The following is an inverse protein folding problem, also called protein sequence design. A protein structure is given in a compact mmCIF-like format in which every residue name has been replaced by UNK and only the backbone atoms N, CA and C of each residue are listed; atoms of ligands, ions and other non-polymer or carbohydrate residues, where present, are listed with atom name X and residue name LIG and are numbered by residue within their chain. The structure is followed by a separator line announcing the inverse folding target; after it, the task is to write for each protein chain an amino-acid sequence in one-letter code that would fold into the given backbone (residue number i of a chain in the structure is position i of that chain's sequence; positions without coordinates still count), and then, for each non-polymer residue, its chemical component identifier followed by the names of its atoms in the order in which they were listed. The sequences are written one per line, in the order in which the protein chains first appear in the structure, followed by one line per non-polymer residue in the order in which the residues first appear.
data_IF_337109998516
#
_entry.id   IF_337109998516
#
_cell.length_a   1.000
_cell.length_b   1.000
_cell.length_c   1.000
_cell.angle_alpha   90.00
_cell.angle_beta   90.00
_cell.angle_gamma   90.00
#
_symmetry.space_group_name_H-M   'P 1'
#
loop_
_entity.id
_entity.type
_entity.pdbx_description
1 polymer ?
#
# COMPACT_ATOMS: atom_id res chain seq x y z
N UNK A 1 8.28 -78.44 -57.51
CA UNK A 1 7.35 -78.15 -58.70
C UNK A 1 6.13 -77.27 -57.62
N UNK A 2 6.04 -76.26 -58.22
CA UNK A 2 5.30 -74.78 -57.43
C UNK A 2 3.83 -75.20 -56.06
N UNK A 3 3.56 -74.59 -55.36
CA UNK A 3 3.75 -72.76 -54.86
C UNK A 3 3.41 -72.72 -53.87
N UNK A 4 3.50 -71.56 -52.96
CA UNK A 4 3.32 -71.10 -51.84
C UNK A 4 2.48 -70.04 -51.46
N UNK A 5 1.04 -69.49 -51.46
CA UNK A 5 0.97 -68.36 -50.49
C UNK A 5 -0.83 -68.40 -50.32
N UNK A 6 -0.56 -67.81 -48.64
CA UNK A 6 -1.58 -66.94 -48.77
C UNK A 6 -3.41 -66.49 -49.13
N UNK A 7 -3.82 -67.39 -48.05
CA UNK A 7 -5.56 -67.35 -47.70
C UNK A 7 -5.56 -65.48 -47.30
N UNK A 8 -6.16 -64.85 -48.16
CA UNK A 8 -7.08 -63.54 -48.14
C UNK A 8 -8.35 -63.64 -47.38
N UNK A 9 -8.56 -62.87 -46.78
CA UNK A 9 -10.02 -62.35 -45.82
C UNK A 9 -10.76 -61.51 -47.07
N UNK A 10 -12.35 -62.07 -47.07
CA UNK A 10 -13.32 -61.10 -46.94
C UNK A 10 -15.10 -62.00 -47.47
N UNK A 11 -15.58 -61.06 -46.19
CA UNK A 11 -17.20 -61.41 -47.02
C UNK A 11 -17.92 -61.95 -45.71
N UNK A 12 -19.16 -61.50 -45.33
CA UNK A 12 -19.81 -60.46 -44.98
C UNK A 12 -20.83 -60.50 -43.82
N UNK A 13 -21.56 -59.32 -43.74
CA UNK A 13 -23.28 -59.43 -42.76
C UNK A 13 -22.90 -60.70 -41.69
N UNK A 14 -23.09 -59.27 -40.45
CA UNK A 14 -24.13 -59.02 -39.52
C UNK A 14 -24.47 -57.91 -38.88
N UNK A 15 -25.29 -57.37 -39.42
CA UNK A 15 -26.18 -55.73 -38.85
C UNK A 15 -26.65 -56.79 -37.25
N UNK A 16 -26.46 -56.08 -36.34
CA UNK A 16 -27.53 -55.87 -35.48
C UNK A 16 -26.89 -54.92 -33.58
N UNK A 17 -27.47 -53.75 -33.21
CA UNK A 17 -27.15 -53.30 -31.86
C UNK A 17 -26.22 -52.88 -31.75
N UNK A 18 -25.89 -51.47 -32.28
CA UNK A 18 -25.40 -50.33 -31.63
C UNK A 18 -26.43 -49.57 -30.81
N UNK A 19 -26.57 -49.58 -29.50
CA UNK A 19 -28.18 -48.72 -28.76
C UNK A 19 -27.58 -49.07 -27.29
N UNK A 20 -26.64 -48.27 -26.73
CA UNK A 20 -27.43 -47.83 -25.03
C UNK A 20 -26.20 -48.11 -24.36
N UNK A 21 -25.03 -47.49 -24.51
CA UNK A 21 -23.65 -47.09 -22.84
C UNK A 21 -23.36 -46.03 -23.34
N UNK A 22 -23.35 -45.03 -24.07
CA UNK A 22 -22.50 -43.77 -23.79
C UNK A 22 -23.63 -42.35 -23.21
N UNK A 23 -24.59 -42.98 -22.36
CA UNK A 23 -25.52 -41.89 -21.27
C UNK A 23 -25.37 -42.22 -20.02
N UNK A 24 -24.40 -42.50 -19.46
CA UNK A 24 -24.91 -42.81 -17.88
C UNK A 24 -23.29 -42.27 -17.25
N UNK A 25 -22.11 -41.75 -18.11
CA UNK A 25 -20.79 -40.70 -17.70
C UNK A 25 -21.02 -39.78 -17.34
N UNK A 26 -22.45 -38.79 -18.31
CA UNK A 26 -22.24 -37.26 -17.88
C UNK A 26 -23.77 -36.98 -17.19
N UNK A 27 -24.44 -37.68 -16.05
CA UNK A 27 -25.41 -37.08 -15.71
C UNK A 27 -24.81 -37.05 -13.65
N UNK A 28 -23.25 -37.46 -13.63
CA UNK A 28 -23.07 -37.29 -12.02
C UNK A 28 -22.51 -36.04 -12.06
N UNK A 29 -21.93 -35.24 -12.95
CA UNK A 29 -21.52 -33.61 -12.40
C UNK A 29 -22.24 -32.49 -13.28
N UNK A 30 -23.29 -33.18 -13.77
CA UNK A 30 -24.06 -31.73 -14.08
C UNK A 30 -25.58 -31.38 -12.67
N UNK A 31 -25.50 -32.76 -11.46
CA UNK A 31 -25.97 -32.80 -10.51
C UNK A 31 -25.33 -32.17 -9.62
N UNK A 32 -23.99 -32.11 -9.20
CA UNK A 32 -22.83 -31.95 -8.10
C UNK A 32 -22.65 -30.09 -7.93
N UNK A 33 -23.07 -29.29 -9.38
CA UNK A 33 -23.11 -28.29 -9.52
C UNK A 33 -24.16 -27.23 -7.98
N UNK A 34 -25.40 -27.42 -8.74
CA UNK A 34 -26.43 -26.78 -7.53
C UNK A 34 -26.20 -27.00 -6.53
N UNK A 35 -25.94 -28.65 -5.96
CA UNK A 35 -24.98 -28.89 -4.73
C UNK A 35 -24.35 -27.63 -3.95
N UNK A 36 -23.44 -27.80 -5.01
CA UNK A 36 -21.79 -26.66 -4.09
C UNK A 36 -22.57 -25.13 -3.90
N UNK A 37 -23.45 -24.64 -4.71
CA UNK A 37 -24.20 -23.38 -5.05
C UNK A 37 -25.01 -23.27 -3.68
N UNK A 38 -25.75 -24.36 -3.49
CA UNK A 38 -26.34 -24.57 -2.14
C UNK A 38 -25.84 -24.15 -0.80
N UNK A 39 -24.28 -25.10 -0.66
CA UNK A 39 -23.85 -25.50 0.19
C UNK A 39 -22.83 -23.54 -0.10
N UNK A 40 -22.82 -22.97 -0.34
CA UNK A 40 -22.46 -21.67 -0.65
C UNK A 40 -22.82 -20.72 0.01
N UNK A 41 -24.42 -20.88 -0.26
CA UNK A 41 -25.17 -19.76 -0.18
C UNK A 41 -25.92 -19.97 1.29
N UNK A 42 -25.82 -21.68 2.11
CA UNK A 42 -25.63 -21.66 3.70
C UNK A 42 -24.73 -21.53 4.11
N UNK A 43 -23.30 -21.48 3.60
CA UNK A 43 -22.66 -20.82 4.72
C UNK A 43 -22.07 -19.25 4.56
N UNK A 44 -22.86 -18.59 3.29
CA UNK A 44 -22.79 -16.85 3.77
C UNK A 44 -24.30 -16.60 4.25
N UNK A 45 -24.89 -17.24 4.64
CA UNK A 45 -26.30 -17.01 5.82
C UNK A 45 -25.77 -16.90 7.03
N UNK A 46 -24.63 -18.17 7.26
CA UNK A 46 -24.47 -18.74 8.82
C UNK A 46 -22.98 -17.01 9.31
N UNK A 47 -22.23 -17.06 8.23
CA UNK A 47 -21.27 -15.86 8.35
C UNK A 47 -21.97 -14.45 8.75
N UNK A 48 -23.34 -13.86 7.79
CA UNK A 48 -23.97 -12.79 8.40
C UNK A 48 -24.85 -12.89 9.31
N UNK A 49 -25.03 -14.03 9.76
CA UNK A 49 -25.81 -13.96 11.42
C UNK A 49 -24.67 -14.32 12.42
N UNK A 50 -23.61 -14.42 12.05
CA UNK A 50 -22.62 -14.71 12.99
C UNK A 50 -21.73 -12.76 13.29
N UNK A 51 -21.98 -11.81 11.64
CA UNK A 51 -21.77 -10.72 11.95
C UNK A 51 -22.65 -9.71 12.77
N UNK A 52 -23.94 -10.28 12.41
CA UNK A 52 -25.18 -9.71 13.35
C UNK A 52 -25.06 -9.51 15.12
N UNK A 53 -25.31 -10.90 15.33
CA UNK A 53 -24.81 -11.32 16.73
C UNK A 53 -23.89 -10.69 17.39
N UNK A 54 -22.62 -10.62 16.78
CA UNK A 54 -21.20 -9.86 17.31
C UNK A 54 -21.81 -8.78 17.81
N UNK A 55 -22.13 -8.06 16.49
CA UNK A 55 -22.46 -6.37 16.82
C UNK A 55 -23.45 -5.96 18.38
N UNK A 56 -24.15 -7.30 18.66
CA UNK A 56 -25.43 -6.98 19.90
C UNK A 56 -24.81 -6.88 21.21
N UNK A 57 -23.39 -7.60 21.29
CA UNK A 57 -22.81 -8.10 22.68
C UNK A 57 -21.74 -7.46 23.02
N UNK A 58 -21.44 -6.37 22.45
CA UNK A 58 -20.44 -5.00 23.09
C UNK A 58 -20.76 -3.76 23.56
N UNK A 59 -21.99 -3.81 24.37
CA UNK A 59 -22.47 -2.72 25.10
C UNK A 59 -22.72 -3.39 26.02
N UNK A 60 -21.80 -3.16 27.14
CA UNK A 60 -21.55 -2.86 28.89
C UNK A 60 -20.93 -1.83 28.96
N UNK A 61 -20.68 -0.83 28.74
CA UNK A 61 -20.76 0.29 29.81
C UNK A 61 -20.00 0.22 31.55
N UNK A 62 -19.51 0.71 32.13
CA UNK A 62 -19.41 1.07 33.25
C UNK A 62 -18.05 2.28 33.80
N UNK A 63 -18.38 2.94 34.92
CA UNK A 63 -18.47 4.24 34.55
C UNK A 63 -16.74 5.27 35.18
N UNK A 64 -16.64 6.27 34.93
CA UNK A 64 -16.50 7.56 35.80
C UNK A 64 -15.34 7.51 36.28
N UNK A 65 -13.82 8.25 35.85
CA UNK A 65 -13.35 9.14 36.88
C UNK A 65 -12.76 10.23 36.39
N UNK A 66 -12.92 11.59 36.81
CA UNK A 66 -12.56 13.07 36.97
C UNK A 66 -11.28 13.11 37.18
N UNK A 67 -10.67 13.83 36.38
CA UNK A 67 -9.52 14.54 36.82
C UNK A 67 -9.39 15.42 35.90
N UNK A 68 -8.88 17.04 36.78
CA UNK A 68 -8.75 18.40 35.58
C UNK A 68 -8.15 18.54 35.27
N UNK A 69 -7.92 18.93 34.09
CA UNK A 69 -7.11 19.77 32.50
C UNK A 69 -6.65 21.31 32.81
N UNK A 70 -5.42 21.55 33.21
CA UNK A 70 -5.21 23.03 33.07
C UNK A 70 -5.33 23.96 31.70
N UNK A 71 -6.00 24.97 31.63
CA UNK A 71 -5.78 25.56 30.24
C UNK A 71 -4.88 26.43 29.88
N UNK A 72 -4.18 25.99 29.10
CA UNK A 72 -3.22 27.20 28.06
C UNK A 72 -4.16 28.30 27.31
N UNK A 73 -3.35 29.23 27.50
CA UNK A 73 -3.89 30.30 27.50
C UNK A 73 -4.20 31.21 25.94
N UNK A 74 -4.66 32.47 25.03
CA UNK A 74 -5.06 32.55 24.52
C UNK A 74 -4.41 33.86 23.59
N UNK A 75 -4.34 33.25 22.57
CA UNK A 75 -3.98 34.71 21.23
C UNK A 75 -5.46 34.45 20.55
N UNK A 76 -5.34 35.96 19.84
CA UNK A 76 -6.94 36.01 19.54
C UNK A 76 -6.57 35.98 18.39
N UNK A 77 -7.67 35.98 17.08
CA UNK A 77 -8.44 37.23 16.62
C UNK A 77 -8.49 36.81 15.11
N UNK A 78 -9.30 36.07 14.40
CA UNK A 78 -10.05 36.66 13.03
C UNK A 78 -11.58 34.84 12.62
N UNK A 79 -12.46 35.10 12.64
CA UNK A 79 -13.81 34.59 12.30
C UNK A 79 -13.92 33.30 11.84
N UNK A 80 -15.22 33.20 11.94
CA UNK A 80 -16.25 31.51 11.66
C UNK A 80 -15.81 30.53 11.07
N UNK A 81 -15.99 29.13 11.37
CA UNK A 81 -15.84 27.95 10.21
C UNK A 81 -17.19 28.13 9.82
N UNK A 82 -17.03 27.33 8.51
CA UNK A 82 -18.66 27.12 7.67
C UNK A 82 -19.44 26.22 8.34
N UNK A 83 -20.65 26.16 8.82
CA UNK A 83 -21.17 25.09 9.14
C UNK A 83 -22.06 23.63 8.16
N UNK A 84 -21.09 22.50 7.94
CA UNK A 84 -21.75 21.60 7.36
C UNK A 84 -22.94 20.56 8.09
N UNK A 85 -23.94 21.26 7.38
CA UNK A 85 -25.49 20.31 7.94
C UNK A 85 -25.73 19.22 7.16
N UNK A 86 -24.12 18.13 7.60
CA UNK A 86 -24.21 16.56 7.24
C UNK A 86 -24.84 16.06 8.71
N UNK A 87 -26.20 14.91 8.73
CA UNK A 87 -26.49 14.11 9.21
C UNK A 87 -25.97 12.97 9.73
N UNK A 88 -25.10 12.71 11.01
CA UNK A 88 -23.77 12.26 11.52
C UNK A 88 -23.66 12.88 12.38
N UNK A 89 -23.90 11.40 13.56
CA UNK A 89 -24.55 11.58 15.02
C UNK A 89 -22.87 11.73 15.88
N UNK A 90 -22.25 12.62 16.37
CA UNK A 90 -20.72 12.76 16.99
C UNK A 90 -21.53 13.63 18.34
N UNK A 91 -21.27 13.01 19.14
CA UNK A 91 -21.54 13.70 20.60
C UNK A 91 -20.07 14.71 20.77
N UNK A 92 -20.35 15.89 19.79
CA UNK A 92 -19.68 16.97 20.38
C UNK A 92 -20.65 18.40 20.59
N UNK A 93 -20.83 18.72 22.00
CA UNK A 93 -21.75 19.43 22.12
C UNK A 93 -22.43 20.43 21.39
N UNK A 94 -23.96 20.46 20.96
CA UNK A 94 -24.73 20.84 20.09
C UNK A 94 -24.54 22.60 20.52
N UNK A 95 -22.99 23.31 20.26
CA UNK A 95 -23.54 24.92 20.86
C UNK A 95 -22.25 25.16 20.54
N UNK A 96 -22.37 25.58 18.85
CA UNK A 96 -21.42 26.28 18.31
C UNK A 96 -21.35 27.76 18.13
N UNK A 97 -21.91 28.07 18.39
CA UNK A 97 -22.06 29.79 19.02
C UNK A 97 -21.18 29.73 19.92
N UNK A 98 -19.97 28.78 20.53
CA UNK A 98 -19.23 29.65 21.72
C UNK A 98 -17.44 29.36 20.86
N UNK A 99 -17.55 28.26 19.92
CA UNK A 99 -16.48 27.93 19.39
C UNK A 99 -15.96 28.96 18.27
N UNK A 100 -15.14 29.65 18.78
CA UNK A 100 -14.14 30.96 17.79
C UNK A 100 -12.99 30.45 17.04
N UNK A 101 -12.97 30.08 16.08
CA UNK A 101 -12.45 29.40 14.82
C UNK A 101 -10.82 29.83 15.29
N UNK A 102 -10.70 30.81 16.36
CA UNK A 102 -8.84 31.28 16.11
C UNK A 102 -8.61 30.69 17.44
N UNK A 103 -9.26 29.55 18.06
CA UNK A 103 -8.99 29.00 19.18
C UNK A 103 -8.68 27.74 18.64
N UNK A 104 -8.99 26.93 17.52
CA UNK A 104 -9.15 25.73 17.17
C UNK A 104 -7.66 25.47 16.75
N UNK A 105 -6.96 24.46 17.74
CA UNK A 105 -6.09 24.04 17.03
C UNK A 105 -6.22 22.88 15.94
N UNK A 106 -5.40 22.45 15.15
CA UNK A 106 -6.00 20.87 14.43
C UNK A 106 -5.96 20.19 14.72
N UNK A 107 -4.79 20.26 16.27
CA UNK A 107 -4.48 18.80 17.67
C UNK A 107 -6.26 18.76 18.07
N UNK A 108 -6.98 19.41 18.41
CA UNK A 108 -8.52 19.21 18.87
C UNK A 108 -9.34 18.56 18.21
N UNK A 109 -9.02 18.38 16.81
CA UNK A 109 -10.13 17.00 16.08
C UNK A 109 -9.43 15.79 16.06
N UNK A 110 -8.34 15.55 17.04
CA UNK A 110 -7.36 14.22 16.95
C UNK A 110 -7.87 13.86 18.03
N UNK A 111 -8.29 12.74 18.57
CA UNK A 111 -8.30 11.75 19.53
C UNK A 111 -6.94 11.40 19.61
N UNK A 112 -6.47 11.18 21.10
CA UNK A 112 -4.84 10.05 20.99
C UNK A 112 -5.73 8.89 20.76
N UNK A 113 -5.17 7.72 19.88
CA UNK A 113 -5.35 6.39 20.10
C UNK A 113 -4.59 5.99 21.26
N UNK A 114 -5.52 5.60 21.88
CA UNK A 114 -4.91 4.31 23.34
C UNK A 114 -4.62 2.93 23.07
N UNK A 115 -4.22 3.03 21.26
CA UNK A 115 -4.17 1.39 21.30
C UNK A 115 -2.55 0.90 22.05
N UNK A 116 -2.04 0.48 22.96
CA UNK A 116 -0.88 -0.07 23.12
C UNK A 116 -0.45 -1.15 21.99
N UNK A 117 0.37 -1.26 21.13
CA UNK A 117 1.03 -1.39 20.24
C UNK A 117 1.93 -3.09 20.32
N UNK A 118 1.52 -3.94 21.01
CA UNK A 118 1.99 -5.31 21.38
C UNK A 118 2.69 -5.47 20.30
N UNK A 119 3.98 -5.64 19.86
CA UNK A 119 4.78 -6.05 19.01
C UNK A 119 4.76 -7.49 19.09
N UNK A 120 4.12 -8.45 17.98
CA UNK A 120 4.16 -10.21 18.17
C UNK A 120 5.64 -10.32 17.30
N UNK A 121 6.58 -9.56 16.94
CA UNK A 121 7.54 -9.82 16.43
C UNK A 121 8.58 -10.75 17.20
N UNK A 122 9.05 -12.04 16.99
CA UNK A 122 10.00 -12.54 17.45
C UNK A 122 11.26 -11.88 17.53
N UNK A 123 11.75 -11.98 18.61
CA UNK A 123 12.78 -11.43 19.09
C UNK A 123 14.22 -12.37 19.05
N UNK A 124 15.25 -11.51 18.84
CA UNK A 124 16.72 -12.73 18.42
C UNK A 124 17.64 -11.73 19.41
N UNK A 125 18.55 -12.57 19.89
CA UNK A 125 19.42 -11.70 20.87
C UNK A 125 20.54 -11.47 19.83
N UNK A 126 21.59 -10.51 20.25
CA UNK A 126 22.24 -10.51 19.41
C UNK A 126 23.63 -10.56 20.42
N UNK A 127 25.04 -10.69 20.70
CA UNK A 127 25.59 -10.94 18.84
C UNK A 127 24.77 -12.68 18.14
N UNK A 128 24.56 -12.70 17.44
CA UNK A 128 24.33 -13.75 16.41
C UNK A 128 25.26 -14.78 15.75
N UNK A 129 25.03 -15.87 16.02
CA UNK A 129 26.35 -16.88 14.89
C UNK A 129 25.86 -16.93 13.95
N UNK A 130 25.85 -15.96 12.42
CA UNK A 130 24.84 -16.07 11.39
C UNK A 130 25.66 -17.22 10.44
N UNK A 131 26.27 -17.94 10.88
CA UNK A 131 26.89 -19.24 9.94
C UNK A 131 26.21 -20.62 10.65
N UNK A 132 25.26 -20.34 11.83
CA UNK A 132 24.34 -21.29 12.62
C UNK A 132 23.19 -20.87 12.80
N UNK A 133 22.82 -19.68 12.88
CA UNK A 133 21.37 -19.35 13.45
C UNK A 133 20.56 -19.12 12.58
N UNK A 134 21.17 -18.37 11.44
CA UNK A 134 20.67 -17.95 10.05
C UNK A 134 20.35 -19.19 9.05
N UNK A 135 19.11 -19.48 8.83
CA UNK A 135 19.08 -20.78 8.38
C UNK A 135 19.11 -20.54 6.69
N UNK A 136 19.14 -19.51 6.17
CA UNK A 136 19.07 -19.21 4.75
C UNK A 136 20.46 -18.34 4.86
N UNK A 137 21.67 -18.71 5.29
CA UNK A 137 22.80 -18.24 5.05
C UNK A 137 23.41 -18.90 3.83
N UNK A 138 23.97 -20.16 4.31
CA UNK A 138 24.20 -21.15 3.03
C UNK A 138 24.00 -20.78 1.76
N UNK A 139 22.06 -20.16 1.77
CA UNK A 139 21.88 -20.62 0.03
C UNK A 139 22.19 -18.61 -0.44
N UNK A 140 22.16 -17.79 0.33
CA UNK A 140 22.80 -16.48 0.09
C UNK A 140 24.29 -16.60 -0.13
N UNK A 141 25.25 -17.07 0.91
CA UNK A 141 26.48 -16.97 0.43
C UNK A 141 26.90 -17.25 -0.90
N UNK A 142 26.02 -18.51 -1.16
CA UNK A 142 26.64 -19.07 -2.50
C UNK A 142 26.28 -17.59 -3.96
N UNK A 143 25.70 -16.88 -3.63
CA UNK A 143 24.92 -15.81 -4.67
C UNK A 143 25.66 -14.84 -4.47
N UNK A 144 26.19 -14.33 -3.38
CA UNK A 144 26.44 -13.01 -2.69
C UNK A 144 27.92 -13.54 -1.81
N UNK A 145 28.78 -12.76 -1.96
CA UNK A 145 30.01 -13.13 -1.13
C UNK A 145 29.89 -12.30 0.15
N UNK A 146 29.26 -12.92 1.19
CA UNK A 146 29.90 -12.38 2.25
C UNK A 146 30.92 -12.37 3.70
N UNK A 147 32.19 -12.60 3.21
CA UNK A 147 33.05 -12.59 4.43
C UNK A 147 33.18 -11.72 4.69
N UNK A 148 34.03 -10.56 4.14
CA UNK A 148 34.38 -9.55 4.52
C UNK A 148 33.18 -8.51 5.69
N UNK A 149 32.04 -9.26 5.42
CA UNK A 149 30.75 -8.44 6.35
C UNK A 149 29.75 -9.77 7.29
N UNK A 150 30.98 -10.54 7.45
CA UNK A 150 30.26 -11.78 8.94
C UNK A 150 30.15 -10.70 9.98
N UNK A 151 31.35 -10.18 10.08
CA UNK A 151 31.49 -9.37 11.48
C UNK A 151 30.24 -8.44 12.00
N UNK A 152 29.92 -7.76 10.52
CA UNK A 152 29.00 -6.66 10.95
C UNK A 152 27.60 -7.93 11.44
N UNK A 153 27.74 -8.44 10.43
CA UNK A 153 26.04 -8.99 10.70
C UNK A 153 25.68 -9.58 12.02
N UNK A 154 27.29 -10.61 12.69
CA UNK A 154 26.96 -11.29 14.01
C UNK A 154 26.81 -10.24 15.06
N UNK A 155 27.33 -9.08 14.87
CA UNK A 155 27.43 -7.86 16.08
C UNK A 155 25.72 -6.75 15.60
N UNK A 156 25.38 -7.03 14.96
CA UNK A 156 24.05 -5.77 14.81
C UNK A 156 23.15 -6.40 14.11
N UNK A 157 22.66 -7.77 13.32
CA UNK A 157 21.85 -8.57 12.83
C UNK A 157 21.27 -7.82 11.20
N UNK A 158 22.03 -6.80 10.87
CA UNK A 158 22.04 -6.28 9.41
C UNK A 158 23.50 -5.66 8.77
N UNK A 159 23.61 -5.19 7.69
CA UNK A 159 24.59 -4.84 6.94
C UNK A 159 24.39 -3.92 6.31
N UNK A 160 24.89 -3.13 5.40
CA UNK A 160 24.92 -2.13 4.54
C UNK A 160 26.39 -2.78 3.23
N UNK A 161 25.93 -3.19 2.04
CA UNK A 161 27.08 -3.78 1.07
C UNK A 161 26.89 -2.76 -0.30
N UNK A 162 27.92 -2.97 -0.58
CA UNK A 162 28.03 -2.04 -1.77
C UNK A 162 27.12 -3.15 -2.85
N UNK A 163 26.82 -2.08 -3.79
CA UNK A 163 25.69 -3.57 -5.13
C UNK A 163 26.70 -4.25 -5.86
N UNK A 164 26.93 -5.60 -5.91
CA UNK A 164 27.71 -6.31 -6.31
C UNK A 164 27.33 -6.07 -8.06
N UNK A 165 25.74 -6.15 -8.22
CA UNK A 165 25.54 -6.02 -9.80
C UNK A 165 25.93 -4.93 -10.76
N UNK A 166 26.81 -3.33 -9.71
CA UNK A 166 26.51 -2.33 -10.73
C UNK A 166 27.19 -2.02 -11.82
N UNK A 167 27.49 -3.29 -12.94
CA UNK A 167 27.74 -3.10 -14.05
C UNK A 167 26.08 -3.80 -15.01
N UNK A 168 25.13 -4.32 -13.91
CA UNK A 168 23.96 -4.91 -15.00
C UNK A 168 23.19 -4.22 -14.57
N UNK A 169 23.20 -3.67 -13.12
CA UNK A 169 21.52 -3.17 -12.66
C UNK A 169 22.55 -1.42 -11.99
N UNK A 170 22.09 -1.05 -12.39
CA UNK A 170 22.27 0.86 -12.32
C UNK A 170 21.37 1.32 -11.64
N UNK A 171 20.07 1.11 -11.81
CA UNK A 171 18.90 1.85 -10.62
C UNK A 171 18.15 0.31 -9.34
N UNK A 172 17.32 1.18 -8.85
CA UNK A 172 16.55 -0.31 -8.41
C UNK A 172 15.82 -0.84 -8.80
N UNK A 173 15.03 -0.74 -10.26
CA UNK A 173 14.40 -1.63 -10.59
C UNK A 173 14.87 -2.79 -11.27
N UNK A 174 15.79 -2.24 -11.99
CA UNK A 174 17.39 -3.55 -12.51
C UNK A 174 17.48 -4.63 -11.43
N UNK A 175 18.21 -3.78 -10.63
CA UNK A 175 18.19 -4.39 -9.09
C UNK A 175 17.51 -5.50 -8.72
N UNK A 176 16.39 -5.22 -8.29
CA UNK A 176 15.59 -5.70 -7.70
C UNK A 176 14.78 -6.89 -9.10
N UNK A 177 14.80 -6.51 -10.13
CA UNK A 177 14.76 -7.66 -11.25
C UNK A 177 16.26 -8.76 -10.98
N UNK A 178 17.51 -8.19 -10.90
CA UNK A 178 18.64 -9.42 -11.18
C UNK A 178 18.41 -9.97 -9.91
N UNK A 179 17.71 -9.60 -8.47
CA UNK A 179 17.88 -10.52 -7.24
C UNK A 179 17.28 -11.35 -7.22
N UNK A 180 15.45 -10.68 -7.57
CA UNK A 180 14.22 -11.86 -8.25
C UNK A 180 14.51 -12.90 -9.21
N UNK A 181 15.55 -12.71 -10.33
CA UNK A 181 15.96 -12.80 -11.17
C UNK A 181 17.01 -14.44 -11.00
N UNK A 182 17.45 -14.30 -9.86
CA UNK A 182 18.90 -14.85 -9.34
C UNK A 182 18.01 -15.38 -7.72
N UNK A 183 16.49 -16.17 -7.31
CA UNK A 183 15.96 -15.90 -6.74
C UNK A 183 16.39 -16.00 -5.28
N UNK A 184 16.84 -14.47 -5.26
CA UNK A 184 16.81 -13.90 -3.51
C UNK A 184 15.72 -13.86 -2.96
N UNK A 185 15.62 -14.14 -1.54
CA UNK A 185 14.30 -13.20 -0.64
C UNK A 185 14.66 -12.03 -0.73
N UNK A 186 13.80 -11.63 -1.22
CA UNK A 186 13.70 -9.66 -0.78
C UNK A 186 12.60 -9.43 -0.10
N UNK A 187 13.05 -8.72 1.12
CA UNK A 187 11.85 -7.59 1.64
C UNK A 187 11.81 -6.27 1.66
N UNK A 188 10.94 -6.13 1.49
CA UNK A 188 10.53 -4.63 1.32
C UNK A 188 9.82 -3.91 2.29
N UNK A 189 10.07 -2.61 2.98
CA UNK A 189 9.55 -2.26 3.76
C UNK A 189 8.55 -1.34 3.48
N UNK A 190 7.73 -0.85 4.28
CA UNK A 190 6.92 0.41 3.64
C UNK A 190 7.03 1.92 3.78
N UNK A 191 8.33 1.95 4.66
CA UNK A 191 9.39 3.06 4.56
C UNK A 191 10.14 2.97 3.53
N UNK A 192 10.18 1.87 2.19
CA UNK A 192 10.98 2.51 1.41
C UNK A 192 9.69 2.52 0.32
N UNK A 193 8.66 2.23 0.28
CA UNK A 193 7.59 2.67 -0.61
C UNK A 193 6.97 4.40 -0.52
N UNK A 194 7.24 4.66 0.85
CA UNK A 194 7.08 6.14 1.23
C UNK A 194 8.04 6.84 0.76
N UNK A 195 8.96 6.60 0.83
CA UNK A 195 10.45 7.47 0.66
C UNK A 195 10.67 7.14 -1.32
N UNK A 196 10.21 6.11 -1.77
CA UNK A 196 9.94 6.44 -3.28
C UNK A 196 8.66 6.96 -4.17
N UNK A 197 7.69 6.84 -3.55
CA UNK A 197 6.40 8.00 -3.89
C UNK A 197 7.14 9.27 -3.51
N UNK A 198 7.95 9.91 -2.12
CA UNK A 198 7.83 11.00 -2.17
C UNK A 198 9.02 11.74 -3.28
N UNK A 199 10.31 11.06 -3.46
CA UNK A 199 10.64 11.38 -4.51
C UNK A 199 10.14 10.97 -5.85
N UNK A 200 8.91 10.41 -6.80
CA UNK A 200 8.24 10.74 -7.80
C UNK A 200 7.72 11.49 -8.13
N UNK A 201 7.23 12.04 -6.52
CA UNK A 201 6.23 13.17 -6.30
C UNK A 201 7.17 14.17 -6.53
N UNK A 202 8.07 14.29 -5.65
CA UNK A 202 9.08 15.86 -6.15
C UNK A 202 9.28 15.84 -7.60
N UNK A 203 9.40 14.77 -8.29
CA UNK A 203 10.00 14.91 -9.57
C UNK A 203 8.95 15.57 -10.93
N UNK A 204 7.96 15.02 -10.19
CA UNK A 204 6.49 15.69 -10.98
C UNK A 204 6.15 16.74 -10.82
N UNK A 205 6.80 17.46 -9.74
CA UNK A 205 6.06 18.23 -8.91
C UNK A 205 7.26 19.26 -10.13
N UNK A 206 8.66 19.34 -10.07
CA UNK A 206 9.88 20.03 -10.47
C UNK A 206 9.24 19.67 -11.96
N UNK A 207 9.16 18.93 -12.74
CA UNK A 207 8.81 18.62 -14.40
C UNK A 207 7.47 19.67 -14.25
N UNK A 208 5.96 19.63 -13.88
CA UNK A 208 4.88 20.50 -13.73
C UNK A 208 5.49 21.80 -13.50
N UNK A 209 6.75 22.15 -12.88
CA UNK A 209 6.83 23.39 -11.88
C UNK A 209 7.53 23.97 -13.54
N UNK A 210 8.39 23.19 -14.26
CA UNK A 210 9.06 23.72 -15.31
C UNK A 210 8.48 24.03 -16.87
N UNK A 211 7.55 23.04 -17.09
CA UNK A 211 7.09 22.63 -18.11
C UNK A 211 5.53 23.87 -18.42
N UNK A 212 5.15 24.11 -17.11
CA UNK A 212 3.25 24.61 -17.10
C UNK A 212 3.63 25.72 -16.22
N UNK A 213 4.01 25.71 -14.74
CA UNK A 213 3.76 27.07 -14.25
C UNK A 213 5.64 27.82 -14.75
N UNK A 214 6.93 27.86 -15.42
CA UNK A 214 7.54 28.20 -15.36
C UNK A 214 7.30 30.06 -16.45
N UNK A 215 6.25 29.51 -17.31
CA UNK A 215 6.76 30.86 -18.21
C UNK A 215 5.70 31.76 -17.86
N UNK A 216 4.40 31.44 -17.05
CA UNK A 216 3.33 31.90 -16.27
C UNK A 216 3.86 33.29 -15.23
N UNK A 217 4.71 32.51 -14.44
CA UNK A 217 5.43 32.86 -13.12
C UNK A 217 6.49 33.83 -13.72
N UNK A 218 7.06 33.45 -14.55
CA UNK A 218 8.10 34.27 -14.69
C UNK A 218 7.22 35.63 -15.85
N UNK A 219 6.07 35.82 -16.07
CA UNK A 219 5.32 36.30 -17.06
C UNK A 219 4.57 37.54 -16.49
N UNK A 220 4.12 36.96 -14.85
CA UNK A 220 3.63 37.91 -13.89
C UNK A 220 4.21 38.82 -13.22
N UNK A 221 5.55 37.65 -12.59
CA UNK A 221 6.69 38.34 -12.14
C UNK A 221 7.55 39.96 -13.04
N UNK A 222 7.53 39.79 -14.70
CA UNK A 222 7.68 40.41 -15.18
C UNK A 222 7.23 41.72 -15.47
N UNK A 223 5.54 41.82 -15.33
CA UNK A 223 4.36 42.00 -15.39
C UNK A 223 4.43 43.51 -14.35
N UNK A 224 4.98 42.70 -13.13
CA UNK A 224 4.62 43.37 -11.75
C UNK A 224 5.81 44.39 -12.10
N UNK A 225 7.08 43.65 -11.96
CA UNK A 225 8.89 44.62 -12.16
C UNK A 225 8.46 45.88 -12.68
N UNK A 226 7.76 45.41 -14.06
CA UNK A 226 7.27 46.85 -15.33
C UNK A 226 6.88 47.61 -14.87
N UNK A 227 5.60 47.79 -14.31
CA UNK A 227 4.81 48.43 -13.29
C UNK A 227 5.56 49.15 -12.40
N UNK A 228 6.28 48.66 -11.38
CA UNK A 228 7.38 49.05 -10.02
C UNK A 228 8.35 50.15 -10.81
N UNK A 229 8.55 49.63 -12.26
CA UNK A 229 9.73 50.55 -12.20
C UNK A 229 9.43 51.82 -13.08
N UNK A 230 8.23 51.43 -14.07
CA UNK A 230 7.66 52.79 -14.17
C UNK A 230 7.04 53.42 -13.62
N UNK A 231 6.47 53.10 -12.20
CA UNK A 231 5.60 54.29 -11.19
C UNK A 231 7.06 55.14 -10.39
N UNK A 232 8.44 54.02 -10.46
CA UNK A 232 9.42 54.66 -9.47
C UNK A 232 9.98 56.01 -10.74
N UNK A 233 9.83 55.53 -12.11
CA UNK A 233 10.58 56.39 -13.05
C UNK A 233 9.55 57.13 -12.95
N UNK A 234 8.17 57.77 -13.06
CA UNK A 234 7.46 59.01 -12.95
C UNK A 234 7.70 59.41 -11.82
N UNK A 235 7.55 59.06 -10.34
CA UNK A 235 8.27 59.90 -9.41
C UNK A 235 9.41 60.44 -9.35
N UNK A 236 10.29 59.95 -10.11
CA UNK A 236 11.61 60.66 -10.09
C UNK A 236 11.80 62.16 -10.95
N UNK A 237 10.94 61.37 -12.14
CA UNK A 237 10.39 62.83 -13.35
C UNK A 237 9.79 63.82 -12.58
N UNK A 238 8.68 63.56 -12.17
CA UNK A 238 7.69 64.29 -10.79
C UNK A 238 9.06 65.46 -9.90
N UNK A 239 9.82 64.67 -8.93
CA UNK A 239 10.92 65.08 -8.09
C UNK A 239 11.73 66.06 -9.34
N UNK A 240 12.06 65.98 -10.46
CA UNK A 240 12.79 66.66 -11.05
C UNK A 240 14.32 66.24 -11.08
N UNK A 241 14.35 64.79 -10.91
CA UNK A 241 15.67 63.81 -10.67
C UNK A 241 15.91 63.11 -11.89
N UNK A 242 16.24 63.68 -12.91
CA UNK A 242 16.54 62.81 -14.51
C UNK A 242 18.08 62.99 -14.80
#
# INVERSE_FOLDING_TARGET
MFDKNKNKIANDDSDSNAGGMENIINISRRLWLPFFIFLILILSGIIIYAIINNQANNNLGEPGGNNNEEQPGILGGIDKLPVNSGNGSSNLGTSTDDLKAEFLSFGQFYAKDNNEIKSAILKYDLPLDVKTDVSNYHYIYRKLNLDNYIAGLNKNGFMIIDNPYKKEANDFYSLFGSLTGNDMPILITDDFLIYNYHNIIKQAFKDIEKDVFYNNIWDINKNFFTIADTRHKKKLSEIGII
#
